data_IF_733304373394
#
_entry.id   IF_733304373394
#
_cell.length_a   1.000
_cell.length_b   1.000
_cell.length_c   1.000
_cell.angle_alpha   90.00
_cell.angle_beta   90.00
_cell.angle_gamma   90.00
#
_symmetry.space_group_name_H-M   'P 1'
#
loop_
_entity.id
_entity.type
_entity.pdbx_description
1 polymer ?
#
# COMPACT_ATOMS: atom_id res chain seq x y z
N UNK A 1 21.54 -15.77 -7.87
CA UNK A 1 22.57 -14.25 -7.45
C UNK A 1 22.44 -13.30 -8.22
N UNK A 2 22.63 -12.26 -7.84
CA UNK A 2 23.05 -11.31 -8.53
C UNK A 2 23.93 -11.01 -8.73
N UNK A 3 25.13 -10.05 -9.62
CA UNK A 3 26.37 -9.56 -9.71
C UNK A 3 26.78 -9.21 -8.25
N UNK A 4 26.14 -8.56 -7.78
CA UNK A 4 27.10 -8.14 -6.44
C UNK A 4 26.98 -9.01 -5.52
N UNK A 5 26.66 -10.55 -5.79
CA UNK A 5 26.49 -11.60 -4.55
C UNK A 5 25.07 -11.92 -4.03
N UNK A 6 24.23 -10.41 -3.78
CA UNK A 6 22.98 -10.61 -3.22
C UNK A 6 22.17 -11.53 -3.84
N UNK A 7 21.46 -12.01 -3.18
CA UNK A 7 19.80 -13.07 -3.94
C UNK A 7 19.05 -12.08 -4.58
N UNK A 8 18.26 -12.46 -5.45
CA UNK A 8 17.06 -12.12 -6.38
C UNK A 8 16.30 -11.77 -4.83
N UNK A 9 14.88 -10.62 -4.55
CA UNK A 9 13.81 -11.10 -3.80
C UNK A 9 12.90 -10.52 -4.23
N UNK A 10 11.47 -10.90 -4.06
CA UNK A 10 10.08 -10.38 -4.82
C UNK A 10 10.20 -10.76 -6.60
N UNK A 11 9.02 -9.88 -7.49
CA UNK A 11 8.94 -10.47 -8.60
C UNK A 11 10.50 -10.05 -9.52
N UNK A 12 11.09 -11.27 -9.90
CA UNK A 12 12.26 -10.73 -11.28
C UNK A 12 11.34 -11.36 -12.47
N UNK A 13 12.18 -10.64 -13.50
CA UNK A 13 11.78 -10.41 -14.74
C UNK A 13 13.12 -11.38 -15.41
N UNK A 14 13.29 -12.40 -16.24
CA UNK A 14 14.61 -12.67 -16.13
C UNK A 14 14.57 -11.98 -17.93
N UNK A 15 15.88 -12.45 -18.45
CA UNK A 15 15.68 -11.95 -19.96
C UNK A 15 15.44 -12.03 -21.03
N UNK A 16 14.37 -13.80 -20.85
CA UNK A 16 13.89 -13.68 -22.05
C UNK A 16 11.88 -13.37 -21.60
N UNK A 17 12.51 -12.58 -20.55
CA UNK A 17 10.63 -11.85 -20.47
C UNK A 17 9.93 -12.35 -19.62
N UNK A 18 10.18 -13.66 -19.09
CA UNK A 18 9.84 -14.65 -17.67
C UNK A 18 9.64 -14.14 -16.26
N UNK A 19 8.36 -14.27 -15.95
CA UNK A 19 8.09 -13.66 -14.72
C UNK A 19 8.65 -14.58 -13.79
N UNK A 20 9.69 -14.66 -12.23
CA UNK A 20 9.29 -15.45 -11.54
C UNK A 20 9.93 -14.44 -9.75
N UNK A 21 9.22 -15.10 -9.00
CA UNK A 21 9.38 -15.03 -7.40
C UNK A 21 10.39 -15.49 -6.85
N UNK A 22 10.81 -14.49 -5.87
CA UNK A 22 11.87 -15.48 -5.15
C UNK A 22 11.07 -14.29 -3.47
N UNK A 23 11.26 -15.47 -2.44
CA UNK A 23 10.65 -15.06 -1.14
C UNK A 23 11.71 -14.52 -0.94
N UNK A 24 11.71 -13.68 0.70
CA UNK A 24 12.61 -12.86 1.49
C UNK A 24 13.86 -13.74 1.96
N UNK A 25 14.14 -14.92 1.81
CA UNK A 25 15.23 -16.02 2.18
C UNK A 25 15.98 -16.08 0.22
N UNK A 26 15.34 -15.35 -0.75
CA UNK A 26 16.17 -15.57 -1.87
C UNK A 26 15.59 -16.95 -2.61
N UNK A 27 14.57 -17.58 -2.11
CA UNK A 27 14.26 -19.39 -2.59
C UNK A 27 13.13 -18.68 -3.91
N UNK A 28 13.81 -19.64 -4.87
CA UNK A 28 12.35 -19.35 -6.08
C UNK A 28 11.24 -19.86 -5.24
N UNK A 29 9.79 -18.95 -5.58
CA UNK A 29 8.64 -19.83 -5.38
C UNK A 29 7.96 -20.66 -6.55
N UNK A 30 6.94 -21.78 -6.61
CA UNK A 30 6.43 -22.47 -7.57
C UNK A 30 5.00 -22.75 -6.72
N UNK A 31 3.88 -23.10 -7.54
CA UNK A 31 3.06 -23.16 -7.30
C UNK A 31 2.01 -22.03 -6.93
N UNK A 32 0.80 -22.44 -5.95
CA UNK A 32 -0.09 -21.28 -5.57
C UNK A 32 0.98 -19.97 -4.72
N UNK A 33 1.12 -18.35 -5.18
CA UNK A 33 1.36 -17.69 -4.59
C UNK A 33 0.34 -16.43 -4.04
N UNK A 34 -0.02 -16.52 -3.04
CA UNK A 34 -0.87 -15.51 -2.05
C UNK A 34 -0.01 -14.30 -2.44
N UNK A 35 -0.03 -12.89 -2.64
CA UNK A 35 0.26 -11.81 -2.41
C UNK A 35 -0.69 -10.80 -2.20
N UNK A 36 -0.90 -10.10 -1.27
CA UNK A 36 -1.68 -8.94 -1.40
C UNK A 36 -3.16 -9.04 -1.91
N UNK A 37 -4.13 -10.02 -1.48
CA UNK A 37 -5.38 -10.11 -1.94
C UNK A 37 -5.21 -10.88 -3.42
N UNK A 38 -4.07 -11.10 -3.60
CA UNK A 38 -3.88 -11.41 -5.25
C UNK A 38 -3.74 -12.84 -4.99
N UNK A 39 -4.15 -13.30 -5.77
CA UNK A 39 -3.87 -14.87 -6.24
C UNK A 39 -2.97 -15.31 -7.69
N UNK A 40 -1.66 -15.99 -7.82
CA UNK A 40 -0.92 -16.22 -8.77
C UNK A 40 -0.44 -17.48 -8.42
N UNK A 41 -0.14 -17.82 -10.07
CA UNK A 41 0.26 -19.55 -10.02
C UNK A 41 1.50 -19.78 -10.59
N UNK A 42 2.44 -20.31 -10.01
CA UNK A 42 4.03 -20.03 -10.73
C UNK A 42 4.27 -21.47 -11.45
N UNK A 43 4.69 -22.13 -12.49
CA UNK A 43 4.77 -23.59 -12.71
C UNK A 43 5.78 -24.13 -12.09
N UNK A 44 6.05 -25.67 -12.36
CA UNK A 44 7.18 -26.45 -11.99
C UNK A 44 8.29 -25.72 -12.23
N UNK A 45 8.87 -24.60 -13.24
CA UNK A 45 10.12 -24.26 -13.20
C UNK A 45 10.15 -22.31 -12.90
N UNK A 46 8.88 -22.39 -12.08
CA UNK A 46 9.01 -21.14 -11.05
C UNK A 46 8.26 -20.25 -11.86
N UNK A 47 7.85 -20.35 -13.08
CA UNK A 47 7.49 -19.30 -14.13
C UNK A 47 6.12 -19.03 -14.39
N UNK A 48 5.54 -17.20 -14.23
CA UNK A 48 4.06 -17.01 -13.73
C UNK A 48 3.44 -17.68 -14.81
N UNK A 49 2.50 -17.81 -14.41
CA UNK A 49 1.29 -17.90 -15.28
C UNK A 49 0.46 -17.34 -15.75
N UNK A 50 -0.25 -16.91 -16.87
CA UNK A 50 -1.00 -16.10 -17.09
C UNK A 50 -2.08 -16.42 -18.41
N UNK A 51 -3.37 -16.12 -18.54
CA UNK A 51 -4.39 -16.54 -19.29
C UNK A 51 -5.21 -17.60 -18.71
N UNK A 52 -5.42 -18.56 -19.37
CA UNK A 52 -6.14 -20.11 -18.91
C UNK A 52 -5.30 -20.96 -18.35
N UNK A 53 -5.24 -21.44 -17.17
CA UNK A 53 -4.28 -22.60 -16.96
C UNK A 53 -5.24 -23.64 -16.35
N UNK A 54 -4.81 -24.93 -16.87
CA UNK A 54 -5.33 -26.07 -15.73
C UNK A 54 -4.51 -26.80 -15.11
N UNK A 55 -4.96 -26.54 -13.61
CA UNK A 55 -4.27 -26.94 -12.65
C UNK A 55 -5.45 -27.52 -11.28
N UNK A 56 -4.75 -29.31 -11.55
CA UNK A 56 -5.49 -30.51 -10.95
C UNK A 56 -7.06 -30.63 -11.61
N UNK A 57 -6.96 -30.69 -12.63
CA UNK A 57 -8.30 -30.81 -13.67
C UNK A 57 -9.45 -29.64 -13.57
N UNK A 58 -9.27 -28.24 -12.74
CA UNK A 58 -9.80 -27.02 -13.06
C UNK A 58 -9.26 -26.42 -13.70
N UNK A 59 -9.87 -25.50 -14.33
CA UNK A 59 -9.07 -24.43 -15.25
C UNK A 59 -9.33 -22.84 -14.52
N UNK A 60 -8.53 -22.68 -14.41
CA UNK A 60 -8.29 -20.96 -13.41
C UNK A 60 -7.73 -20.07 -14.85
N UNK A 61 -8.25 -19.16 -14.48
CA UNK A 61 -8.21 -17.76 -15.72
C UNK A 61 -7.10 -16.42 -14.75
N UNK A 62 -5.95 -16.08 -15.34
CA UNK A 62 -5.40 -15.78 -14.48
C UNK A 62 -4.86 -14.06 -15.74
N UNK A 63 -4.68 -13.12 -15.42
CA UNK A 63 -5.11 -11.55 -16.14
C UNK A 63 -3.31 -11.27 -16.81
N UNK A 64 -3.13 -10.42 -17.44
CA UNK A 64 -1.93 -10.76 -18.09
C UNK A 64 -0.77 -9.97 -17.04
N UNK A 65 -0.94 -9.89 -15.87
CA UNK A 65 -0.35 -9.60 -14.89
C UNK A 65 -0.20 -10.57 -14.32
N UNK A 66 -0.98 -11.84 -14.24
CA UNK A 66 -0.89 -13.11 -14.00
C UNK A 66 -1.71 -13.71 -12.37
N UNK A 67 -2.37 -12.38 -12.34
CA UNK A 67 -3.41 -12.74 -11.08
C UNK A 67 -4.73 -13.19 -11.28
N UNK A 68 -5.11 -14.29 -10.68
CA UNK A 68 -6.58 -14.93 -10.54
C UNK A 68 -7.47 -14.05 -10.90
N UNK A 69 -8.58 -14.59 -11.60
CA UNK A 69 -9.81 -13.83 -11.95
C UNK A 69 -11.16 -14.91 -11.89
N UNK A 70 -11.61 -14.17 -10.35
CA UNK A 70 -13.16 -15.38 -10.20
C UNK A 70 -12.88 -16.52 -9.85
N UNK A 71 -13.65 -17.27 -9.31
CA UNK A 71 -13.74 -18.99 -8.82
C UNK A 71 -12.92 -19.67 -10.66
N UNK A 72 -12.51 -20.96 -9.80
CA UNK A 72 -12.21 -21.89 -11.08
C UNK A 72 -13.34 -22.13 -11.45
N UNK A 73 -13.12 -22.98 -13.01
CA UNK A 73 -14.32 -23.04 -13.91
C UNK A 73 -14.16 -25.08 -14.24
N UNK A 74 -15.17 -25.95 -13.85
CA UNK A 74 -14.83 -27.51 -13.77
C UNK A 74 -14.36 -28.18 -14.94
N UNK A 75 -14.17 -27.34 -15.82
CA UNK A 75 -13.81 -27.67 -17.46
C UNK A 75 -14.89 -28.34 -18.15
N UNK A 76 -15.76 -28.44 -17.75
CA UNK A 76 -17.38 -28.77 -18.69
C UNK A 76 -17.76 -27.24 -18.94
N UNK A 77 -18.07 -27.16 -20.42
CA UNK A 77 -18.16 -25.99 -21.16
C UNK A 77 -20.00 -26.17 -20.67
N UNK A 78 -20.35 -25.29 -20.28
CA UNK A 78 -21.50 -24.54 -20.44
C UNK A 78 -20.99 -22.66 -21.25
N UNK A 79 -21.49 -22.26 -22.43
CA UNK A 79 -20.98 -21.80 -23.25
C UNK A 79 -22.33 -20.10 -22.78
N UNK A 80 -20.79 -19.36 -21.80
CA UNK A 80 -21.34 -17.80 -21.58
C UNK A 80 -20.27 -17.04 -22.33
N UNK A 81 -19.94 -17.05 -23.40
CA UNK A 81 -19.26 -16.55 -24.24
C UNK A 81 -18.84 -14.79 -23.74
N UNK A 82 -17.77 -14.68 -22.90
CA UNK A 82 -17.49 -12.83 -22.29
C UNK A 82 -16.20 -12.99 -22.74
N UNK A 83 -16.32 -12.29 -24.37
CA UNK A 83 -15.29 -11.87 -25.03
C UNK A 83 -14.61 -10.67 -24.14
N UNK A 84 -13.35 -11.17 -23.67
CA UNK A 84 -12.37 -9.95 -23.76
C UNK A 84 -11.46 -9.76 -24.99
N UNK A 85 -11.78 -8.46 -25.55
CA UNK A 85 -10.73 -8.15 -26.86
C UNK A 85 -9.77 -8.14 -26.17
N UNK A 86 -8.58 -8.75 -26.67
CA UNK A 86 -6.61 -8.32 -26.35
C UNK A 86 -6.69 -7.85 -27.60
N UNK A 87 -6.17 -6.29 -27.58
CA UNK A 87 -5.52 -5.68 -28.89
C UNK A 87 -4.46 -6.17 -28.61
N UNK A 88 -3.63 -6.99 -29.07
CA UNK A 88 -2.14 -7.12 -29.62
C UNK A 88 -1.72 -6.95 -30.92
N UNK A 89 -1.38 -6.06 -31.52
CA UNK A 89 -1.16 -5.48 -33.17
C UNK A 89 -0.56 -7.05 -33.93
N UNK A 90 -0.27 -6.77 -35.18
CA UNK A 90 0.20 -7.50 -35.95
C UNK A 90 0.11 -8.07 -36.73
N UNK A 91 -0.27 -8.14 -38.35
CA UNK A 91 0.44 -8.72 -39.27
C UNK A 91 -0.63 -9.77 -40.31
N UNK A 92 -0.43 -9.59 -41.71
CA UNK A 92 -1.40 -9.42 -42.24
C UNK A 92 -1.09 -11.04 -42.79
N UNK A 93 -2.62 -11.73 -43.56
CA UNK A 93 -2.37 -12.16 -44.94
C UNK A 93 -3.54 -12.99 -44.92
N UNK A 94 -4.49 -12.49 -46.18
CA UNK A 94 -5.00 -12.99 -47.38
C UNK A 94 -5.95 -13.74 -47.81
N UNK A 95 -7.36 -13.30 -48.15
CA UNK A 95 -7.28 -13.62 -49.15
C UNK A 95 -8.45 -15.15 -49.58
N UNK A 96 -10.17 -15.28 -49.29
CA UNK A 96 -10.92 -15.43 -50.72
C UNK A 96 -12.10 -15.64 -50.77
N UNK A 97 -13.02 -14.85 -51.07
CA UNK A 97 -14.35 -14.99 -51.72
C UNK A 97 -15.28 -16.05 -51.75
N UNK A 98 -16.74 -15.49 -51.43
CA UNK A 98 -17.53 -16.77 -51.51
C UNK A 98 -19.34 -16.00 -51.38
N UNK A 99 -19.68 -14.71 -51.58
CA UNK A 99 -20.81 -14.52 -52.03
C UNK A 99 -22.06 -14.95 -51.48
N UNK A 100 -23.13 -14.82 -51.14
CA UNK A 100 -24.39 -14.53 -51.93
C UNK A 100 -25.89 -14.27 -50.81
N UNK A 101 -25.87 -13.28 -51.28
CA UNK A 101 -27.73 -12.68 -50.83
C UNK A 101 -28.65 -13.21 -51.71
N UNK A 102 -29.65 -13.26 -51.72
CA UNK A 102 -30.60 -12.44 -51.18
C UNK A 102 -31.71 -13.11 -50.45
N UNK A 103 -32.89 -11.76 -50.03
CA UNK A 103 -34.40 -11.59 -50.35
C UNK A 103 -34.84 -12.09 -48.78
N UNK A 104 -35.85 -11.70 -48.65
CA UNK A 104 -37.01 -10.68 -48.58
C UNK A 104 -38.48 -11.07 -48.12
N UNK A 105 -39.10 -10.14 -47.64
CA UNK A 105 -40.92 -9.93 -47.59
C UNK A 105 -41.71 -10.08 -46.42
N UNK A 106 -42.08 -9.70 -45.82
CA UNK A 106 -43.34 -8.58 -45.65
C UNK A 106 -44.14 -9.16 -44.63
N UNK A 107 -44.72 -8.01 -44.35
CA UNK A 107 -45.92 -7.69 -44.21
C UNK A 107 -47.08 -8.32 -43.27
N UNK A 108 -48.14 -7.63 -42.26
CA UNK A 108 -48.86 -7.65 -41.50
C UNK A 108 -50.01 -8.23 -40.48
N UNK A 109 -50.08 -7.53 -39.70
CA UNK A 109 -51.32 -6.49 -39.83
C UNK A 109 -52.03 -6.58 -38.53
N UNK A 110 -52.63 -5.52 -37.65
CA UNK A 110 -53.67 -5.52 -36.96
C UNK A 110 -53.92 -6.38 -36.10
N UNK A 111 -54.46 -5.07 -34.70
CA UNK A 111 -55.50 -5.10 -33.68
C UNK A 111 -56.04 -6.55 -32.84
N UNK A 112 -55.79 -5.82 -31.32
CA UNK A 112 -56.93 -5.16 -30.74
C UNK A 112 -56.80 -4.66 -28.99
N UNK A 113 -57.52 -4.01 -28.45
CA UNK A 113 -57.36 -3.71 -27.73
C UNK A 113 -57.75 -4.49 -26.55
N UNK A 114 -57.74 -4.52 -25.37
CA UNK A 114 -58.47 -4.67 -23.82
C UNK A 114 -57.97 -4.19 -22.80
N UNK A 115 -58.31 -3.23 -22.12
CA UNK A 115 -57.78 -2.26 -20.81
C UNK A 115 -58.07 -3.30 -19.81
N UNK A 116 -57.15 -3.80 -19.10
CA UNK A 116 -57.00 -4.40 -18.30
C UNK A 116 -56.41 -3.38 -16.80
N UNK A 117 -57.05 -2.64 -16.06
CA UNK A 117 -56.23 -1.90 -14.92
C UNK A 117 -55.97 -2.49 -13.72
N UNK A 118 -54.88 -2.51 -13.60
CA UNK A 118 -54.02 -3.26 -12.32
C UNK A 118 -53.68 -1.94 -11.65
N UNK A 119 -53.98 -1.23 -10.55
CA UNK A 119 -53.24 -0.70 -9.61
C UNK A 119 -52.18 -1.45 -9.68
N UNK A 120 -51.53 -0.86 -9.68
CA UNK A 120 -49.82 -1.29 -8.55
C UNK A 120 -49.66 0.08 -7.99
N UNK A 121 -49.82 -0.47 -6.56
CA UNK A 121 -49.24 -0.30 -5.47
C UNK A 121 -47.23 -0.11 -5.66
N UNK A 122 -46.78 0.75 -6.09
CA UNK A 122 -45.27 0.86 -6.26
C UNK A 122 -44.43 1.20 -5.22
N UNK A 123 -44.19 -0.07 -4.23
CA UNK A 123 -43.55 0.36 -3.12
C UNK A 123 -42.06 1.11 -3.71
N UNK A 124 -42.07 2.57 -3.44
CA UNK A 124 -40.93 3.35 -3.63
C UNK A 124 -40.27 2.86 -2.32
N UNK A 125 -39.09 2.33 -3.28
CA UNK A 125 -37.87 2.13 -2.40
C UNK A 125 -36.98 3.24 -2.06
N UNK A 126 -37.02 4.34 -0.67
CA UNK A 126 -36.76 4.78 -1.01
C UNK A 126 -35.21 4.81 -0.83
N UNK A 127 -34.17 5.82 -1.69
CA UNK A 127 -32.85 5.62 -1.64
C UNK A 127 -32.36 5.54 -0.07
N UNK A 128 -31.18 4.52 0.12
CA UNK A 128 -30.98 4.62 1.30
C UNK A 128 -30.25 5.84 2.01
N UNK A 129 -30.94 6.28 3.18
CA UNK A 129 -30.07 7.39 3.64
C UNK A 129 -28.76 7.79 3.73
N UNK A 130 -27.89 8.58 3.73
CA UNK A 130 -26.52 8.67 3.57
C UNK A 130 -26.26 8.22 4.97
N UNK A 131 -25.24 7.33 4.82
CA UNK A 131 -25.20 7.01 6.60
C UNK A 131 -24.08 8.18 7.32
N UNK A 132 -24.66 8.14 8.48
CA UNK A 132 -23.91 9.82 8.81
C UNK A 132 -22.77 9.89 9.21
N UNK A 133 -22.06 11.08 8.52
CA UNK A 133 -20.72 11.18 9.05
C UNK A 133 -20.36 11.10 10.59
N UNK A 134 -19.44 10.27 10.76
CA UNK A 134 -19.00 10.14 12.34
C UNK A 134 -18.88 11.27 12.67
N UNK A 135 -19.27 11.91 14.28
CA UNK A 135 -18.77 12.97 14.98
C UNK A 135 -17.57 12.65 15.28
N UNK A 136 -16.79 13.94 15.01
CA UNK A 136 -15.28 14.09 15.21
C UNK A 136 -14.55 13.85 16.16
N UNK A 137 -13.72 12.23 16.14
CA UNK A 137 -13.52 12.09 17.62
C UNK A 137 -12.07 12.47 17.78
N UNK A 138 -11.09 13.28 16.97
CA UNK A 138 -9.84 14.25 17.37
C UNK A 138 -8.89 13.83 15.85
N UNK A 139 -8.11 14.27 16.15
CA UNK A 139 -6.38 13.80 15.35
C UNK A 139 -5.29 12.42 15.87
N UNK A 140 -4.92 11.75 15.23
CA UNK A 140 -3.83 11.79 15.15
C UNK A 140 -2.55 11.00 14.24
N UNK A 141 -1.42 11.05 14.33
CA UNK A 141 -0.58 11.18 14.26
C UNK A 141 0.06 9.43 14.27
N UNK A 142 -0.26 9.15 12.91
CA UNK A 142 0.48 7.76 12.60
C UNK A 142 2.17 7.94 12.19
N UNK A 143 3.04 6.78 12.96
CA UNK A 143 4.46 7.02 12.21
C UNK A 143 5.23 5.81 12.24
N UNK A 144 5.97 6.22 10.99
CA UNK A 144 6.26 4.81 10.62
C UNK A 144 7.69 4.71 10.34
N UNK A 145 9.11 3.68 11.19
CA UNK A 145 10.00 4.11 11.41
C UNK A 145 10.71 2.53 10.73
N UNK A 146 12.33 3.30 10.32
CA UNK A 146 13.01 2.08 9.71
C UNK A 146 13.30 1.94 7.81
N UNK A 147 11.90 2.62 7.70
CA UNK A 147 11.72 2.61 6.20
C UNK A 147 12.78 3.42 5.33
N UNK A 148 12.96 3.28 4.50
CA UNK A 148 11.47 2.83 3.19
C UNK A 148 11.88 1.06 3.17
N UNK A 149 11.04 0.70 2.29
CA UNK A 149 11.17 -0.99 2.55
C UNK A 149 10.40 -1.58 1.14
N UNK A 150 10.22 -3.00 1.00
CA UNK A 150 9.07 -3.71 0.41
C UNK A 150 8.42 -3.05 0.48
N UNK A 151 7.43 -3.05 1.58
CA UNK A 151 6.04 -2.74 2.41
C UNK A 151 5.65 -1.23 2.15
N UNK A 152 6.71 -0.26 1.96
CA UNK A 152 6.25 1.03 2.44
C UNK A 152 5.22 1.57 0.61
N UNK A 153 5.23 1.13 -0.33
CA UNK A 153 4.26 1.49 -1.27
C UNK A 153 3.28 1.07 -1.21
N UNK A 154 3.17 -0.66 -0.43
CA UNK A 154 1.50 -1.20 0.11
C UNK A 154 1.10 -0.09 1.02
N UNK A 155 1.56 0.20 2.29
CA UNK A 155 1.63 1.59 3.34
C UNK A 155 0.87 2.62 2.30
N UNK A 156 1.66 3.14 1.55
CA UNK A 156 1.32 4.12 0.66
C UNK A 156 0.02 4.19 0.04
N UNK A 157 -0.77 2.93 -0.21
CA UNK A 157 -1.65 2.73 -0.89
C UNK A 157 -2.67 2.76 -0.47
N UNK A 158 -2.72 1.97 0.85
CA UNK A 158 -3.41 2.32 2.34
C UNK A 158 -3.76 3.56 2.48
N UNK A 159 -2.83 4.15 2.64
CA UNK A 159 -2.88 6.04 3.14
C UNK A 159 -3.74 6.78 2.44
N UNK A 160 -3.46 6.13 1.02
CA UNK A 160 -4.23 7.77 -0.42
C UNK A 160 -5.63 6.91 -0.45
N UNK A 161 -5.78 5.70 -0.32
CA UNK A 161 -7.55 4.96 -0.45
C UNK A 161 -8.19 5.42 0.56
N UNK A 162 -7.41 6.01 1.67
CA UNK A 162 -8.37 6.10 3.08
C UNK A 162 -8.15 7.80 3.31
N UNK A 163 -7.61 8.49 2.08
CA UNK A 163 -6.90 10.24 2.56
C UNK A 163 -6.14 10.44 3.83
N UNK A 164 -5.44 9.53 4.49
CA UNK A 164 -4.62 9.53 5.04
C UNK A 164 -3.52 10.04 5.36
N UNK A 165 -2.66 10.58 6.02
CA UNK A 165 -1.07 11.10 6.10
C UNK A 165 -0.82 10.37 7.24
N UNK A 166 0.51 9.82 7.13
CA UNK A 166 1.86 9.61 8.18
C UNK A 166 2.97 10.70 8.46
N UNK A 167 3.62 9.97 9.28
CA UNK A 167 5.21 10.64 9.17
C UNK A 167 6.33 9.39 8.83
N UNK A 168 6.70 9.52 8.10
CA UNK A 168 7.65 7.92 7.65
C UNK A 168 9.18 8.94 8.90
N UNK A 169 10.19 8.28 9.50
CA UNK A 169 11.09 8.38 9.74
C UNK A 169 12.04 7.61 9.14
N UNK A 170 12.87 7.92 7.73
CA UNK A 170 13.44 7.26 6.94
C UNK A 170 15.27 6.98 7.70
N UNK A 171 15.48 5.71 7.70
CA UNK A 171 16.75 5.26 7.41
C UNK A 171 17.77 5.62 6.27
N UNK A 172 18.50 6.20 6.04
CA UNK A 172 19.38 6.86 4.99
C UNK A 172 19.68 5.91 4.05
N UNK A 173 20.54 4.49 4.61
CA UNK A 173 21.41 3.69 3.98
C UNK A 173 20.31 3.16 3.20
N UNK A 174 18.88 2.91 3.92
CA UNK A 174 17.78 2.10 3.14
C UNK A 174 17.06 2.91 1.51
N UNK A 175 17.18 4.33 1.78
CA UNK A 175 16.98 4.97 0.71
C UNK A 175 17.35 4.84 -0.66
N UNK A 176 18.24 4.41 -0.70
CA UNK A 176 19.74 4.11 -1.98
C UNK A 176 18.47 2.96 -2.69
N UNK A 177 17.75 2.44 -1.91
CA UNK A 177 17.66 1.10 -2.38
C UNK A 177 15.90 1.13 -2.75
N UNK A 178 15.32 1.92 -2.39
CA UNK A 178 13.47 2.61 -2.41
C UNK A 178 13.37 3.91 -2.64
N UNK A 179 13.75 4.31 -3.65
CA UNK A 179 13.77 5.46 -3.88
C UNK A 179 12.21 6.20 -4.34
N UNK A 180 11.42 5.24 -5.03
CA UNK A 180 10.44 5.87 -5.77
C UNK A 180 9.05 6.29 -4.42
N UNK A 181 9.12 5.20 -3.32
CA UNK A 181 8.31 5.38 -2.03
C UNK A 181 8.53 6.96 -1.50
N UNK A 182 9.58 7.58 -1.59
CA UNK A 182 9.80 9.22 -0.83
C UNK A 182 9.30 9.94 -2.10
N UNK A 183 8.75 10.05 -3.21
CA UNK A 183 8.06 10.91 -3.97
C UNK A 183 6.73 10.79 -3.81
N UNK A 184 6.06 9.43 -3.58
CA UNK A 184 5.10 9.36 -3.10
C UNK A 184 4.59 9.69 -1.98
N UNK A 185 5.47 9.30 -1.00
CA UNK A 185 5.09 10.10 0.42
C UNK A 185 5.31 11.81 0.30
N UNK A 186 5.81 12.79 -0.40
CA UNK A 186 5.61 13.74 -0.86
C UNK A 186 4.44 14.14 -1.49
N UNK A 187 3.99 13.31 -2.55
CA UNK A 187 2.14 13.69 -3.41
C UNK A 187 1.13 13.31 -2.54
N UNK A 188 1.44 12.56 -1.60
CA UNK A 188 -0.03 12.45 -0.54
C UNK A 188 0.23 13.26 0.41
N UNK A 189 1.16 14.22 0.43
CA UNK A 189 1.38 15.80 1.31
C UNK A 189 1.37 14.35 2.74
N UNK A 190 2.14 13.20 2.98
CA UNK A 190 3.08 12.43 4.48
C UNK A 190 4.33 13.39 4.49
N UNK A 191 4.22 13.55 5.85
CA UNK A 191 6.21 14.26 6.19
C UNK A 191 6.92 13.14 6.38
N UNK A 192 8.20 13.17 6.06
CA UNK A 192 9.68 12.66 5.91
C UNK A 192 10.49 13.31 7.26
N UNK A 193 10.45 12.27 8.08
CA UNK A 193 11.59 12.55 9.21
C UNK A 193 12.81 11.61 9.04
N UNK A 194 13.92 12.12 9.92
CA UNK A 194 15.18 11.70 9.91
C UNK A 194 15.40 10.52 10.65
N UNK A 195 15.47 9.30 10.45
CA UNK A 195 15.75 8.43 12.16
C UNK A 195 17.64 7.74 11.68
N UNK A 196 18.41 8.61 11.15
CA UNK A 196 20.06 8.51 11.30
C UNK A 196 20.14 7.89 10.29
N UNK A 197 21.50 7.66 9.72
CA UNK A 197 21.82 6.66 8.56
C UNK A 197 21.76 5.07 8.49
N UNK A 198 22.25 4.91 9.60
CA UNK A 198 22.63 3.23 9.96
C UNK A 198 21.56 2.74 11.22
N UNK A 199 20.48 3.29 11.45
CA UNK A 199 19.71 3.24 12.68
C UNK A 199 20.90 2.94 14.29
N UNK A 200 22.10 3.97 14.04
CA UNK A 200 22.68 3.67 15.25
C UNK A 200 21.90 4.60 16.39
N UNK A 201 22.50 4.33 17.35
CA UNK A 201 21.85 4.83 18.99
C UNK A 201 22.94 5.95 18.76
N UNK A 202 22.46 7.19 18.83
CA UNK A 202 23.19 8.57 18.78
C UNK A 202 23.33 8.93 19.94
N UNK A 203 22.82 8.74 21.01
CA UNK A 203 23.42 8.93 22.29
C UNK A 203 24.59 8.46 22.70
N UNK A 204 25.53 7.22 22.08
CA UNK A 204 26.54 6.87 22.06
C UNK A 204 27.68 7.24 21.57
N UNK A 205 27.10 7.71 20.58
CA UNK A 205 28.24 8.65 19.19
C UNK A 205 28.94 9.85 20.22
N UNK A 206 30.29 10.24 18.84
CA UNK A 206 30.61 11.11 19.41
C UNK A 206 29.56 12.30 18.59
N UNK A 207 29.83 13.97 18.11
CA UNK A 207 29.07 15.41 18.23
C UNK A 207 29.63 14.88 16.90
N UNK A 208 30.68 14.52 16.01
CA UNK A 208 30.93 14.34 14.51
C UNK A 208 29.94 13.07 13.95
N UNK A 209 30.25 12.52 14.88
CA UNK A 209 29.13 11.03 14.60
C UNK A 209 28.25 11.06 14.43
N UNK A 210 27.32 12.04 15.27
CA UNK A 210 25.94 12.45 15.01
C UNK A 210 25.99 12.94 13.96
N UNK A 211 26.49 14.27 13.88
CA UNK A 211 26.74 15.25 12.70
C UNK A 211 26.69 14.25 11.42
N UNK A 212 27.35 13.67 11.42
CA UNK A 212 27.33 12.88 9.96
C UNK A 212 26.05 11.49 9.55
N UNK A 213 25.42 10.71 10.75
CA UNK A 213 24.40 10.43 10.68
C UNK A 213 23.55 11.43 10.09
N UNK A 214 22.73 12.26 10.76
CA UNK A 214 21.59 13.17 10.43
C UNK A 214 21.84 13.59 9.12
N UNK A 215 23.50 14.27 8.56
CA UNK A 215 23.62 15.37 7.59
C UNK A 215 23.25 13.89 6.00
N UNK A 216 24.06 12.63 6.65
CA UNK A 216 24.26 11.74 5.54
C UNK A 216 22.65 11.79 4.91
N UNK A 217 21.69 11.29 6.01
CA UNK A 217 20.28 11.21 5.57
C UNK A 217 19.13 11.83 5.09
N UNK A 218 19.48 13.47 5.65
CA UNK A 218 18.70 14.62 4.89
C UNK A 218 19.78 14.65 3.54
N UNK A 219 21.11 14.36 3.25
CA UNK A 219 21.87 14.51 1.66
C UNK A 219 21.04 13.52 0.73
N UNK A 220 20.60 12.41 1.35
CA UNK A 220 19.99 11.33 0.53
C UNK A 220 18.14 11.97 -0.01
N UNK A 221 17.54 12.12 1.34
CA UNK A 221 16.28 13.04 1.34
C UNK A 221 16.27 14.11 0.24
N UNK A 222 17.18 15.20 0.31
CA UNK A 222 17.04 16.60 -0.12
C UNK A 222 17.36 16.00 -2.10
N UNK A 223 18.42 15.05 -2.47
CA UNK A 223 18.41 14.77 -3.62
C UNK A 223 17.08 14.28 -4.30
N UNK A 224 16.27 13.73 -3.57
CA UNK A 224 15.04 12.82 -4.07
C UNK A 224 13.99 13.86 -4.05
N UNK A 225 13.77 14.61 -3.04
CA UNK A 225 12.77 15.25 -2.67
C UNK A 225 12.84 16.32 -2.80
N UNK A 226 13.95 16.72 -2.66
CA UNK A 226 14.25 19.05 -3.29
C UNK A 226 14.30 19.59 -1.69
N UNK A 227 14.25 18.42 -0.53
CA UNK A 227 14.45 19.19 0.68
C UNK A 227 14.73 18.41 1.91
N UNK A 228 15.69 18.57 3.17
CA UNK A 228 15.85 17.93 4.27
C UNK A 228 14.89 17.54 4.88
N UNK A 229 14.47 16.43 5.69
CA UNK A 229 13.70 15.94 6.90
C UNK A 229 13.35 17.47 7.71
N UNK A 230 12.02 17.32 8.51
CA UNK A 230 11.50 18.57 8.40
C UNK A 230 11.59 17.97 10.38
N UNK A 231 11.56 16.66 10.73
CA UNK A 231 11.64 16.53 12.21
C UNK A 231 12.88 15.34 11.78
N UNK A 232 13.42 14.88 13.55
CA UNK A 232 14.02 13.88 13.80
C UNK A 232 13.31 12.75 14.68
N UNK A 233 13.20 11.78 14.46
CA UNK A 233 13.85 10.51 15.19
C UNK A 233 14.94 9.99 15.70
N UNK A 234 15.38 10.09 16.71
CA UNK A 234 17.01 9.16 17.31
C UNK A 234 16.07 7.69 17.51
N UNK A 235 17.08 6.55 16.87
CA UNK A 235 17.10 5.17 16.62
C UNK A 235 16.59 4.92 18.49
N UNK A 236 15.63 4.14 18.77
CA UNK A 236 15.09 3.77 20.29
C UNK A 236 15.06 4.60 20.59
N UNK A 237 14.59 5.89 20.58
CA UNK A 237 14.38 7.01 21.44
C UNK A 237 15.32 7.47 22.06
N UNK A 238 16.44 7.34 21.91
CA UNK A 238 18.04 7.57 22.62
C UNK A 238 18.32 9.03 22.02
N UNK A 239 18.56 9.96 23.31
CA UNK A 239 19.16 11.14 22.68
C UNK A 239 19.74 11.56 24.28
N UNK A 240 20.83 12.50 23.58
CA UNK A 240 20.85 13.63 24.90
C UNK A 240 21.13 14.82 24.43
N UNK A 241 21.78 15.74 25.10
CA UNK A 241 21.81 17.48 24.91
C UNK A 241 22.51 17.78 23.52
N UNK A 242 23.81 16.88 23.49
CA UNK A 242 24.70 17.20 21.93
C UNK A 242 23.64 16.64 20.87
N UNK A 243 22.92 15.41 20.85
CA UNK A 243 22.13 14.81 20.44
C UNK A 243 20.61 16.29 19.65
N UNK A 244 20.38 16.47 20.74
CA UNK A 244 19.36 17.83 20.53
C UNK A 244 19.83 19.11 19.88
N UNK A 245 21.09 19.13 20.17
CA UNK A 245 21.47 20.53 19.96
C UNK A 245 22.19 20.17 18.17
N UNK A 246 23.02 19.36 17.58
CA UNK A 246 23.06 18.53 16.45
C UNK A 246 22.16 18.90 15.61
N UNK A 247 20.96 18.12 16.14
CA UNK A 247 19.26 17.57 14.93
C UNK A 247 18.59 18.74 14.63
N UNK A 248 18.73 20.12 15.64
CA UNK A 248 18.40 21.19 15.43
C UNK A 248 17.09 21.47 14.69
N UNK A 249 16.32 20.49 15.09
CA UNK A 249 14.74 20.26 14.74
C UNK A 249 14.32 19.23 16.01
N UNK A 250 13.06 19.22 15.58
CA UNK A 250 12.25 18.89 16.62
C UNK A 250 12.40 17.57 16.73
N UNK A 251 12.57 16.97 18.07
CA UNK A 251 12.47 15.27 18.15
C UNK A 251 11.10 15.06 18.45
N UNK A 252 10.84 13.48 17.35
CA UNK A 252 9.68 13.38 17.76
C UNK A 252 9.56 11.91 18.71
N UNK A 253 8.88 11.81 19.56
CA UNK A 253 8.91 10.48 20.51
C UNK A 253 7.48 9.95 19.99
N UNK A 254 6.73 9.34 20.75
CA UNK A 254 5.44 8.42 20.73
C UNK A 254 4.71 8.23 22.28
N UNK A 255 3.56 7.93 22.03
CA UNK A 255 2.62 8.29 23.26
C UNK A 255 2.09 6.31 23.04
N UNK A 256 2.16 6.11 22.12
CA UNK A 256 1.63 4.47 21.81
C UNK A 256 2.74 3.95 21.08
N UNK A 257 3.43 2.73 22.27
CA UNK A 257 4.29 2.26 21.28
C UNK A 257 3.44 0.71 20.87
N UNK A 258 3.46 0.29 19.64
CA UNK A 258 2.71 -0.85 19.07
C UNK A 258 3.05 -2.27 19.53
N UNK A 259 4.16 -2.39 19.33
CA UNK A 259 5.26 -3.36 19.89
C UNK A 259 5.24 -4.16 18.78
N UNK A 260 4.88 -3.81 17.58
CA UNK A 260 4.93 -4.28 15.89
C UNK A 260 5.96 -4.87 15.79
N UNK A 261 7.29 -4.58 15.90
CA UNK A 261 8.71 -4.99 15.73
C UNK A 261 9.07 -5.97 16.80
N UNK A 262 8.25 -6.19 18.07
CA UNK A 262 8.57 -7.29 19.29
C UNK A 262 7.73 -8.48 18.84
N UNK A 263 6.63 -8.39 18.37
CA UNK A 263 5.35 -9.01 18.17
C UNK A 263 5.38 -9.79 16.82
N UNK A 264 5.50 -8.77 16.27
CA UNK A 264 5.48 -9.39 14.55
C UNK A 264 4.42 -10.00 14.15
N UNK A 265 2.65 -9.50 14.72
CA UNK A 265 1.83 -10.34 14.87
C UNK A 265 0.25 -9.01 14.46
N UNK A 266 -0.19 -9.13 13.31
CA UNK A 266 -1.26 -7.96 13.31
C UNK A 266 -1.99 -7.61 13.48
N UNK A 267 -2.44 -8.89 14.37
CA UNK A 267 -4.11 -9.07 15.20
C UNK A 267 -3.37 -8.34 16.55
N UNK A 268 -2.41 -8.24 17.16
CA UNK A 268 -1.75 -7.85 18.23
C UNK A 268 -1.44 -6.32 18.12
N UNK A 269 -1.33 -5.98 16.25
CA UNK A 269 -0.84 -4.37 16.36
C UNK A 269 -2.40 -3.78 16.25
N UNK A 270 -3.52 -4.03 15.70
CA UNK A 270 -4.29 -3.93 15.43
C UNK A 270 -5.06 -3.37 16.81
N UNK A 271 -5.40 -4.50 17.68
CA UNK A 271 -5.82 -4.56 19.10
C UNK A 271 -5.17 -3.25 19.82
N UNK A 272 -3.97 -3.36 20.12
CA UNK A 272 -2.75 -2.24 20.79
C UNK A 272 -3.34 -0.93 20.15
N UNK A 273 -3.30 -0.71 18.78
CA UNK A 273 -3.71 0.59 18.42
C UNK A 273 -4.95 0.90 18.41
N UNK A 274 -5.90 -0.04 18.73
CA UNK A 274 -7.35 0.39 18.89
C UNK A 274 -8.14 0.71 20.15
N UNK A 275 -6.87 -0.26 20.76
CA UNK A 275 -7.21 -0.12 22.37
C UNK A 275 -6.52 1.40 22.92
N UNK A 276 -5.67 1.90 22.56
CA UNK A 276 -5.01 3.23 22.71
C UNK A 276 -5.09 4.54 21.81
N UNK A 277 -6.21 4.31 20.84
CA UNK A 277 -6.09 5.45 20.24
C UNK A 277 -6.82 6.12 20.67
N UNK A 278 -6.36 7.76 20.77
CA UNK A 278 -6.77 8.57 21.22
C UNK A 278 -6.38 10.69 20.67
N UNK A 279 -6.99 11.23 20.43
CA UNK A 279 -7.05 12.68 19.89
C UNK A 279 -5.59 13.08 20.99
N UNK A 280 -4.62 13.82 19.62
CA UNK A 280 -3.09 13.98 20.27
C UNK A 280 -2.26 12.66 20.33
N UNK A 281 -2.49 11.45 20.24
CA UNK A 281 -1.55 10.32 20.16
C UNK A 281 -0.45 10.60 18.77
N UNK A 282 0.59 10.06 19.23
CA UNK A 282 1.73 9.63 18.15
C UNK A 282 1.78 8.29 18.45
N UNK A 283 1.48 7.50 17.18
CA UNK A 283 1.65 6.34 17.61
C UNK A 283 3.28 5.64 16.53
N UNK A 284 3.98 4.62 17.36
CA UNK A 284 4.71 4.18 16.50
C UNK A 284 4.80 2.72 15.91
N UNK A 285 5.08 2.91 14.80
CA UNK A 285 4.94 1.54 14.10
C UNK A 285 6.73 1.25 13.21
N UNK A 286 6.68 0.47 12.37
CA UNK A 286 7.48 0.26 11.33
C UNK A 286 6.97 -0.57 10.48
N UNK A 287 6.80 0.08 9.06
CA UNK A 287 6.98 -0.19 7.93
C UNK A 287 7.80 -1.07 6.91
N UNK A 288 8.80 -1.54 7.73
CA UNK A 288 9.68 -2.97 7.33
C UNK A 288 9.39 -4.40 7.61
N UNK A 289 8.44 -4.35 8.12
CA UNK A 289 7.56 -5.77 9.16
C UNK A 289 6.32 -6.01 8.16
N UNK A 290 6.42 -7.13 7.40
CA UNK A 290 4.69 -7.41 6.50
C UNK A 290 3.75 -7.27 7.74
N UNK A 291 3.64 -7.24 8.65
CA UNK A 291 2.36 -8.04 9.82
C UNK A 291 2.24 -6.59 10.11
N UNK A 292 3.01 -5.71 9.96
CA UNK A 292 3.15 -4.08 10.51
C UNK A 292 2.20 -3.94 9.79
N UNK A 293 2.12 -3.66 8.40
CA UNK A 293 1.35 -3.29 7.30
C UNK A 293 0.40 -3.64 7.13
N UNK A 294 0.30 -5.00 7.24
CA UNK A 294 -0.99 -6.15 7.30
C UNK A 294 -1.93 -5.68 8.19
N UNK A 295 -1.44 -4.78 9.88
CA UNK A 295 -2.34 -4.37 10.55
C UNK A 295 -2.54 -2.99 10.18
N UNK A 296 -1.88 -1.95 9.51
CA UNK A 296 -2.26 -0.70 9.24
C UNK A 296 -3.45 -0.94 8.02
N UNK A 297 -3.52 -1.39 7.00
CA UNK A 297 -4.75 -1.65 6.28
C UNK A 297 -6.39 -2.21 7.28
N UNK A 298 -5.67 -2.55 8.22
CA UNK A 298 -6.98 -2.79 8.67
C UNK A 298 -7.56 -1.71 9.93
N UNK A 299 -6.67 -1.43 10.91
CA UNK A 299 -6.91 -0.16 11.64
C UNK A 299 -7.20 1.33 10.93
N UNK A 300 -6.21 1.33 9.77
CA UNK A 300 -6.85 3.22 9.34
C UNK A 300 -8.13 3.16 8.62
N UNK A 301 -8.79 2.31 8.42
CA UNK A 301 -10.11 2.56 7.53
C UNK A 301 -10.90 2.28 9.06
N UNK A 302 -10.66 1.77 9.88
CA UNK A 302 -11.34 1.41 11.29
C UNK A 302 -11.61 2.90 11.78
N UNK A 303 -9.88 3.45 12.24
CA UNK A 303 -9.75 5.11 12.95
C UNK A 303 -10.81 5.88 12.09
N UNK A 304 -10.81 5.80 11.17
CA UNK A 304 -10.99 7.28 10.31
C UNK A 304 -12.84 7.12 10.84
N UNK A 305 -13.52 5.33 10.24
CA UNK A 305 -15.11 5.13 10.74
C UNK A 305 -15.12 5.67 11.99
N UNK A 306 -14.22 5.52 13.00
CA UNK A 306 -14.83 5.66 14.30
C UNK A 306 -14.75 7.64 14.59
N UNK A 307 -14.20 8.12 13.42
CA UNK A 307 -14.14 9.50 13.32
C UNK A 307 -13.00 10.21 13.86
N UNK A 308 -11.75 9.83 13.78
CA UNK A 308 -10.31 10.50 13.74
C UNK A 308 -9.82 10.68 12.42
N UNK A 309 -9.55 11.79 12.72
CA UNK A 309 -8.18 12.41 11.35
C UNK A 309 -6.67 11.96 11.71
N UNK A 310 -6.24 11.45 10.46
CA UNK A 310 -5.13 10.57 10.24
C UNK A 310 -4.24 11.69 9.67
N UNK A 311 -2.74 12.08 10.40
CA UNK A 311 -2.41 13.47 9.87
C UNK A 311 -1.20 13.48 10.26
N UNK A 312 -0.33 14.65 9.80
CA UNK A 312 1.34 13.91 9.91
C UNK A 312 1.43 14.65 11.30
N UNK A 313 2.80 14.72 12.18
CA UNK A 313 3.23 15.53 13.15
C UNK A 313 3.20 16.17 13.57
N UNK A 314 3.86 16.95 12.03
CA UNK A 314 4.01 18.50 12.26
C UNK A 314 2.07 19.46 12.13
N UNK A 315 1.18 18.69 11.30
CA UNK A 315 0.24 18.78 10.91
C UNK A 315 -1.16 18.76 12.31
N UNK A 316 -0.83 17.87 13.22
CA UNK A 316 -1.12 17.57 14.51
C UNK A 316 -0.66 18.36 15.61
N UNK A 317 0.07 18.59 15.41
CA UNK A 317 0.97 19.97 16.35
C UNK A 317 0.60 21.21 15.74
N UNK A 318 0.28 21.54 14.94
CA UNK A 318 -0.22 22.58 14.56
C UNK A 318 -1.66 22.66 14.86
N UNK A 319 -2.68 21.76 14.78
CA UNK A 319 -4.21 21.78 14.85
C UNK A 319 -3.97 21.89 16.99
N UNK A 320 -3.27 21.50 17.63
CA UNK A 320 -3.07 21.35 18.32
C UNK A 320 -2.53 23.16 19.54
N UNK A 321 -2.00 23.70 18.10
CA UNK A 321 -1.85 25.09 18.61
C UNK A 321 -0.48 25.08 19.24
N UNK A 322 0.46 24.06 18.73
CA UNK A 322 1.75 23.90 19.27
C UNK A 322 3.08 24.14 17.76
N UNK A 323 3.85 25.13 18.81
CA UNK A 323 4.78 25.02 17.79
C UNK A 323 6.19 24.20 18.24
N UNK A 324 6.38 23.48 17.06
CA UNK A 324 7.33 22.74 17.31
C UNK A 324 8.90 23.53 17.46
N UNK A 325 9.76 22.98 18.66
CA UNK A 325 10.51 23.89 18.53
C UNK A 325 11.81 22.67 18.67
N UNK A 326 13.24 23.55 18.20
CA UNK A 326 14.01 22.83 17.73
C UNK A 326 15.21 22.28 18.90
N UNK A 327 15.50 20.83 19.05
CA UNK A 327 16.07 20.25 19.75
C UNK A 327 14.86 20.02 21.17
N UNK A 328 13.93 20.44 21.04
CA UNK A 328 12.68 19.70 22.04
C UNK A 328 12.15 18.36 21.36
N UNK A 329 11.79 17.50 22.94
CA UNK A 329 11.24 16.46 22.02
C UNK A 329 9.71 16.51 22.43
N UNK A 330 9.35 15.75 21.66
CA UNK A 330 7.74 15.75 21.75
C UNK A 330 7.28 14.08 21.22
N UNK A 331 5.91 13.51 22.64
CA UNK A 331 5.29 12.04 22.67
C UNK A 331 4.02 12.32 22.57
N UNK A 332 3.16 13.32 22.49
CA UNK A 332 2.18 13.51 22.13
C UNK A 332 1.54 15.01 22.06
N UNK A 333 0.30 15.14 21.37
CA UNK A 333 -0.53 16.83 21.83
C UNK A 333 -1.43 16.62 22.40
#
# INVERSE_FOLDING_TARGET
QKDDGSYARGWMQSTDGKWYYFDANGVMQTGWLELDDSRYYLNADGVLQTGDVTIDGQVYHFDANGVQQGDPTDGSSDTGLVFYMNTASGEQASSAEGTADPTASAAGDSSSAAEASVSSEGDGEQPPEPTPTPEPKGMIALTFDDGPSDFTDRLLDCLEANNAKATFFLVGQEIEYFQEPLSRMEELGCEIGNHSFDHADLATLSAEDVTSQLSRTDEEIQNLVGHSATVVRPPYGSFNDTVAGIAARPLIMWSVDTLDWETQNADSTVQNVMDNAQDGAIILMHDIFKESVDAAEVFIPQLIQEGYQLVTVSELAAAKGITLEAGTSYGAF
#
